data_IF_659945389524
#
_entry.id   IF_659945389524
#
_cell.length_a   1.000
_cell.length_b   1.000
_cell.length_c   1.000
_cell.angle_alpha   90.00
_cell.angle_beta   90.00
_cell.angle_gamma   90.00
#
_symmetry.space_group_name_H-M   'P 1'
#
loop_
_entity.id
_entity.type
_entity.pdbx_description
1 polymer ?
#
# COMPACT_ATOMS: atom_id res chain seq x y z
N UNK A 1 61.27 -35.30 13.02
CA UNK A 1 60.04 -33.94 13.15
C UNK A 1 59.13 -34.27 11.64
N UNK A 2 57.82 -34.42 11.99
CA UNK A 2 56.95 -34.41 11.43
C UNK A 2 56.14 -35.95 11.79
N UNK A 3 54.75 -35.32 11.90
CA UNK A 3 53.63 -36.23 11.88
C UNK A 3 52.97 -36.20 13.35
N UNK A 4 51.31 -36.01 13.59
CA UNK A 4 50.13 -35.81 12.83
C UNK A 4 49.31 -34.89 13.25
N UNK A 5 48.38 -34.45 12.96
CA UNK A 5 46.95 -34.27 12.97
C UNK A 5 45.83 -33.97 13.93
N UNK A 6 45.43 -32.80 13.81
CA UNK A 6 43.81 -32.91 14.34
C UNK A 6 43.38 -33.20 15.78
N UNK A 7 43.21 -32.15 16.38
CA UNK A 7 41.73 -32.74 17.00
C UNK A 7 41.68 -31.83 18.51
N UNK A 8 41.12 -30.09 18.40
CA UNK A 8 40.59 -29.89 19.79
C UNK A 8 39.90 -28.56 19.48
N UNK A 9 39.00 -28.44 18.29
CA UNK A 9 37.95 -27.17 18.27
C UNK A 9 36.70 -27.73 18.34
N UNK A 10 36.34 -28.67 18.55
CA UNK A 10 35.28 -29.39 19.25
C UNK A 10 34.73 -29.51 20.68
N UNK A 11 35.26 -28.51 21.47
CA UNK A 11 34.46 -28.03 22.33
C UNK A 11 33.80 -26.44 22.82
N UNK A 12 32.64 -26.33 22.08
CA UNK A 12 31.53 -25.42 22.02
C UNK A 12 30.71 -25.92 22.86
N UNK A 13 30.49 -25.48 24.43
CA UNK A 13 29.58 -25.95 24.69
C UNK A 13 28.01 -25.23 24.91
N UNK A 14 27.12 -25.92 24.17
CA UNK A 14 26.00 -25.51 24.09
C UNK A 14 25.42 -24.85 25.46
N UNK A 15 24.38 -23.40 25.46
CA UNK A 15 23.69 -23.48 26.24
C UNK A 15 22.53 -22.35 25.90
N UNK A 16 21.10 -23.10 25.90
CA UNK A 16 20.35 -21.90 25.14
C UNK A 16 19.90 -21.97 26.17
N UNK A 17 18.61 -20.89 25.83
CA UNK A 17 17.96 -20.29 26.44
C UNK A 17 16.65 -19.37 25.99
N UNK A 18 14.91 -19.80 26.28
CA UNK A 18 14.26 -19.08 25.71
C UNK A 18 12.81 -18.19 26.55
N UNK A 19 12.53 -17.72 25.49
CA UNK A 19 11.65 -16.42 26.96
C UNK A 19 10.42 -16.32 25.54
N UNK A 20 9.19 -16.05 26.45
CA UNK A 20 8.38 -15.83 25.97
C UNK A 20 6.96 -14.96 27.02
N UNK A 21 6.26 -13.35 26.27
CA UNK A 21 5.38 -12.17 27.04
C UNK A 21 4.16 -12.04 26.23
N UNK A 22 3.24 -11.41 27.16
CA UNK A 22 2.00 -11.00 26.11
C UNK A 22 1.09 -9.72 26.50
N UNK A 23 0.69 -8.98 26.02
CA UNK A 23 -0.75 -8.02 26.33
C UNK A 23 -1.24 -6.68 25.41
N UNK A 24 -2.65 -6.79 25.07
CA UNK A 24 -3.32 -5.63 24.02
C UNK A 24 -3.25 -4.08 24.98
N UNK A 25 -3.97 -3.20 23.71
CA UNK A 25 -4.56 -1.65 24.25
C UNK A 25 -5.86 -1.52 23.00
N UNK A 26 -6.55 -0.82 23.90
CA UNK A 26 -8.15 0.07 23.53
C UNK A 26 -8.57 0.87 24.44
N UNK A 27 -8.49 2.68 24.28
CA UNK A 27 -9.39 3.50 24.22
C UNK A 27 -9.67 4.98 23.92
N UNK A 28 -9.66 5.07 22.09
CA UNK A 28 -9.47 6.43 22.04
C UNK A 28 -10.59 6.97 20.89
N UNK A 29 -11.71 6.70 20.89
CA UNK A 29 -12.88 6.89 20.09
C UNK A 29 -13.84 7.59 20.49
N UNK A 30 -13.98 7.70 21.74
CA UNK A 30 -15.00 8.40 22.15
C UNK A 30 -15.49 9.89 22.52
N UNK A 31 -14.21 10.69 22.34
CA UNK A 31 -13.84 12.29 22.60
C UNK A 31 -14.26 12.66 21.43
N UNK A 32 -14.25 12.09 19.90
CA UNK A 32 -14.17 13.20 18.72
C UNK A 32 -15.71 13.98 18.35
N UNK A 33 -16.73 13.08 18.92
CA UNK A 33 -18.30 13.53 18.17
C UNK A 33 -19.02 14.59 19.38
N UNK A 34 -18.72 15.22 19.67
CA UNK A 34 -18.88 16.25 20.77
C UNK A 34 -19.17 17.20 20.32
N UNK A 35 -18.02 17.49 19.97
CA UNK A 35 -17.63 19.25 19.59
C UNK A 35 -18.14 19.92 18.19
N UNK A 36 -18.41 18.62 17.71
CA UNK A 36 -18.90 19.13 16.16
C UNK A 36 -20.61 19.61 15.90
N UNK A 37 -21.30 19.44 17.03
CA UNK A 37 -22.80 20.28 16.74
C UNK A 37 -23.10 21.98 17.37
N UNK A 38 -21.75 21.89 17.94
CA UNK A 38 -22.55 23.40 18.70
C UNK A 38 -22.03 24.56 17.79
N UNK A 39 -21.46 24.04 16.51
CA UNK A 39 -20.47 25.05 15.45
C UNK A 39 -21.28 25.66 14.02
N UNK A 40 -22.43 24.67 13.74
CA UNK A 40 -23.19 24.83 12.62
C UNK A 40 -23.79 26.22 12.81
N UNK A 41 -25.10 26.18 13.87
CA UNK A 41 -25.57 27.35 14.17
C UNK A 41 -25.10 28.55 14.07
N UNK A 42 -24.12 29.19 13.65
CA UNK A 42 -23.45 30.73 13.82
C UNK A 42 -22.65 30.87 12.15
N UNK A 43 -22.87 29.82 10.92
CA UNK A 43 -22.66 29.82 10.15
C UNK A 43 -23.73 30.85 9.00
N UNK A 44 -24.61 30.24 9.14
CA UNK A 44 -25.89 31.07 8.04
C UNK A 44 -25.88 32.19 8.45
N UNK A 45 -25.95 33.67 9.04
CA UNK A 45 -25.53 34.36 9.34
C UNK A 45 -24.60 35.61 8.41
N UNK A 46 -23.47 35.00 7.76
CA UNK A 46 -22.85 35.38 6.93
C UNK A 46 -22.34 34.95 5.71
N UNK A 47 -23.22 34.16 4.87
CA UNK A 47 -23.05 33.58 3.68
C UNK A 47 -24.32 34.92 3.58
N UNK A 48 -25.21 35.41 3.96
CA UNK A 48 -25.42 36.54 3.52
C UNK A 48 -24.87 37.69 3.12
N UNK A 49 -23.64 37.76 3.41
CA UNK A 49 -22.83 38.88 2.86
C UNK A 49 -21.95 38.67 1.77
N UNK A 50 -22.05 37.61 0.98
CA UNK A 50 -21.35 37.26 -0.47
C UNK A 50 -22.16 37.14 -1.58
N UNK A 51 -22.80 37.98 -1.87
CA UNK A 51 -23.90 37.79 -3.05
C UNK A 51 -23.32 39.15 -3.84
N UNK A 52 -22.36 39.16 -4.47
CA UNK A 52 -22.33 39.39 -5.81
C UNK A 52 -23.47 39.38 -6.59
N UNK A 53 -24.33 40.45 -7.04
CA UNK A 53 -25.10 40.94 -7.95
C UNK A 53 -24.83 40.31 -9.10
N UNK A 54 -25.12 38.90 -9.81
CA UNK A 54 -24.39 38.46 -11.59
C UNK A 54 -25.30 38.95 -12.49
N UNK A 55 -26.47 39.96 -11.57
CA UNK A 55 -27.40 40.56 -12.89
C UNK A 55 -27.87 39.04 -13.59
N UNK A 56 -28.27 38.06 -13.38
CA UNK A 56 -28.88 36.65 -13.49
C UNK A 56 -29.39 36.30 -12.32
N UNK A 57 -30.83 36.92 -11.90
CA UNK A 57 -31.83 36.33 -11.13
C UNK A 57 -32.00 34.97 -11.02
N UNK A 58 -31.96 34.19 -11.87
CA UNK A 58 -32.40 32.70 -11.64
C UNK A 58 -31.09 32.02 -11.55
N UNK A 59 -29.79 32.29 -11.82
CA UNK A 59 -28.08 31.53 -11.43
C UNK A 59 -27.97 32.26 -10.01
N UNK A 60 -28.26 33.67 -9.27
CA UNK A 60 -28.04 34.06 -8.40
C UNK A 60 -28.82 33.14 -7.09
N UNK A 61 -30.38 33.11 -7.79
CA UNK A 61 -31.21 31.98 -6.66
C UNK A 61 -30.55 30.59 -6.57
N UNK A 62 -29.99 29.83 -7.95
CA UNK A 62 -29.58 29.16 -7.47
C UNK A 62 -28.27 28.85 -6.44
N UNK A 63 -27.84 29.58 -6.91
CA UNK A 63 -26.49 29.76 -6.06
C UNK A 63 -26.59 30.11 -4.35
N UNK A 64 -27.51 30.73 -4.07
CA UNK A 64 -28.10 30.85 -2.67
C UNK A 64 -29.21 29.90 -2.54
N UNK A 65 -29.77 29.19 -3.28
CA UNK A 65 -30.26 27.90 -2.66
C UNK A 65 -29.42 26.65 -2.14
N UNK A 66 -28.08 26.47 -3.09
CA UNK A 66 -27.22 25.74 -2.91
C UNK A 66 -26.52 25.45 -1.56
N UNK A 67 -26.40 27.13 -1.49
CA UNK A 67 -25.59 27.49 -0.04
C UNK A 67 -25.94 27.29 1.24
N UNK A 68 -27.58 27.05 1.04
CA UNK A 68 -28.57 27.00 2.17
C UNK A 68 -28.07 25.37 2.82
N UNK A 69 -28.03 24.80 1.71
CA UNK A 69 -27.79 23.35 1.90
C UNK A 69 -26.65 22.87 2.78
N UNK A 70 -25.23 23.45 2.86
CA UNK A 70 -24.21 23.57 3.51
C UNK A 70 -24.36 22.80 5.20
N UNK A 71 -25.04 22.33 6.02
CA UNK A 71 -25.13 21.94 7.09
C UNK A 71 -24.90 20.66 7.35
N UNK A 72 -24.44 19.45 5.89
CA UNK A 72 -23.80 18.40 5.82
C UNK A 72 -22.44 18.45 4.67
N UNK A 73 -22.02 19.11 4.16
CA UNK A 73 -20.92 19.18 2.92
C UNK A 73 -20.18 19.80 3.11
N UNK A 74 -18.72 20.23 3.88
CA UNK A 74 -18.08 21.57 3.55
C UNK A 74 -18.25 22.47 2.30
N UNK A 75 -18.85 22.14 1.29
CA UNK A 75 -18.37 22.15 0.10
C UNK A 75 -19.37 23.28 -0.24
N UNK A 76 -18.78 24.74 -0.44
CA UNK A 76 -18.59 26.23 -0.88
C UNK A 76 -19.02 26.32 -2.36
N UNK A 77 -20.29 26.26 -2.71
CA UNK A 77 -20.83 26.84 -3.74
C UNK A 77 -21.04 27.79 -3.95
N UNK A 78 -20.49 28.83 -5.55
CA UNK A 78 -20.16 29.82 -5.52
C UNK A 78 -19.77 30.42 -6.83
N UNK A 79 -20.47 31.86 -7.26
CA UNK A 79 -20.19 32.38 -8.42
C UNK A 79 -18.56 32.67 -8.79
N UNK A 80 -18.07 32.04 -10.20
CA UNK A 80 -16.53 32.37 -9.82
C UNK A 80 -16.40 33.28 -11.09
N UNK A 81 -16.10 34.39 -11.11
CA UNK A 81 -15.54 35.16 -12.29
C UNK A 81 -14.76 34.48 -12.99
N UNK A 82 -15.01 34.07 -14.09
CA UNK A 82 -13.87 33.63 -15.23
C UNK A 82 -12.43 34.20 -15.25
N UNK A 83 -12.19 35.14 -14.99
CA UNK A 83 -10.83 36.01 -15.43
C UNK A 83 -9.91 35.15 -14.10
N UNK A 84 -10.91 34.59 -13.00
CA UNK A 84 -9.84 33.47 -12.46
C UNK A 84 -9.80 32.45 -12.63
N UNK A 85 -10.30 31.77 -13.96
CA UNK A 85 -9.85 30.88 -14.53
C UNK A 85 -8.86 30.75 -15.36
N UNK A 86 -7.26 29.85 -15.50
CA UNK A 86 -5.96 30.21 -16.05
C UNK A 86 -5.61 29.19 -16.77
N UNK A 87 -5.46 29.06 -18.06
CA UNK A 87 -4.91 28.09 -18.89
C UNK A 87 -5.86 26.67 -19.14
N UNK A 88 -6.70 27.30 -19.68
CA UNK A 88 -8.12 26.25 -19.83
C UNK A 88 -7.65 25.68 -21.10
N UNK A 89 -7.84 24.50 -21.09
CA UNK A 89 -7.27 23.87 -22.14
C UNK A 89 -8.38 22.56 -22.10
N UNK A 90 -9.60 22.44 -23.62
CA UNK A 90 -10.13 21.23 -23.90
C UNK A 90 -9.38 19.61 -24.01
N UNK A 91 -10.33 18.88 -23.26
CA UNK A 91 -10.08 17.83 -22.62
C UNK A 91 -11.12 16.70 -23.49
N UNK A 92 -11.39 17.19 -23.90
CA UNK A 92 -12.81 16.19 -24.03
C UNK A 92 -14.43 16.29 -24.22
N UNK A 93 -15.47 15.38 -24.56
CA UNK A 93 -16.92 15.22 -24.50
C UNK A 93 -17.46 13.94 -23.57
N UNK A 94 -18.33 14.72 -22.43
CA UNK A 94 -18.92 13.81 -22.06
C UNK A 94 -20.24 12.78 -22.73
N UNK A 95 -20.61 11.99 -21.67
CA UNK A 95 -22.02 11.43 -22.89
C UNK A 95 -22.48 11.80 -23.30
N UNK A 96 -22.92 13.02 -22.59
CA UNK A 96 -24.05 14.02 -23.27
C UNK A 96 -23.82 14.99 -23.97
N UNK A 97 -22.08 14.72 -24.58
CA UNK A 97 -21.32 15.33 -25.63
C UNK A 97 -21.13 17.36 -25.13
N UNK A 98 -21.33 17.21 -24.12
CA UNK A 98 -20.84 18.51 -23.25
C UNK A 98 -19.72 18.55 -23.17
N UNK A 99 -18.44 19.81 -23.79
CA UNK A 99 -17.53 19.74 -23.64
C UNK A 99 -16.87 20.12 -22.23
N UNK A 100 -15.58 19.52 -22.51
CA UNK A 100 -15.13 19.55 -20.85
C UNK A 100 -13.77 20.11 -21.13
N UNK A 101 -13.22 20.77 -20.18
CA UNK A 101 -12.34 21.69 -20.40
C UNK A 101 -10.96 21.63 -18.77
N UNK A 102 -10.09 21.82 -18.69
CA UNK A 102 -9.39 21.89 -17.55
C UNK A 102 -9.04 23.01 -17.40
N UNK A 103 -9.07 23.83 -16.38
CA UNK A 103 -8.24 25.03 -16.12
C UNK A 103 -7.57 25.01 -14.58
N UNK A 104 -6.64 26.10 -14.49
CA UNK A 104 -6.34 26.35 -12.93
C UNK A 104 -6.96 27.67 -12.41
N UNK A 105 -7.97 27.44 -11.30
CA UNK A 105 -8.71 28.52 -10.65
C UNK A 105 -8.15 29.12 -9.02
N UNK A 106 -7.98 30.61 -10.11
CA UNK A 106 -6.35 30.99 -9.06
C UNK A 106 -7.01 31.12 -7.94
N UNK A 107 -7.97 31.79 -7.51
CA UNK A 107 -8.79 32.06 -5.79
C UNK A 107 -8.63 30.43 -5.51
N UNK A 108 -9.11 29.85 -6.26
CA UNK A 108 -9.40 28.74 -5.51
C UNK A 108 -9.82 27.89 -4.88
N UNK A 109 -10.33 26.67 -4.36
CA UNK A 109 -11.73 26.44 -3.40
C UNK A 109 -11.53 26.73 -2.22
N UNK A 110 -12.66 27.13 -1.38
CA UNK A 110 -12.87 27.26 0.26
C UNK A 110 -13.03 25.68 0.46
N UNK A 111 -11.62 26.07 1.73
CA UNK A 111 -11.25 24.36 2.31
C UNK A 111 -11.82 24.78 4.32
N UNK A 112 -11.55 25.75 4.42
CA UNK A 112 -12.19 26.14 6.00
C UNK A 112 -12.61 27.38 6.22
N UNK A 113 -13.92 27.62 6.82
CA UNK A 113 -14.31 28.64 7.67
C UNK A 113 -13.90 28.61 9.20
N UNK A 114 -12.92 29.29 9.62
CA UNK A 114 -12.57 29.12 11.32
C UNK A 114 -12.35 30.59 11.56
N UNK A 115 -12.99 31.09 12.72
CA UNK A 115 -13.01 32.50 13.02
C UNK A 115 -13.25 33.30 12.02
N UNK A 116 -14.21 33.33 11.11
CA UNK A 116 -14.58 34.36 10.18
C UNK A 116 -13.79 34.95 9.17
N UNK A 117 -12.81 34.06 8.79
CA UNK A 117 -11.67 34.01 7.87
C UNK A 117 -11.68 32.88 6.71
N UNK A 118 -12.12 33.13 5.62
CA UNK A 118 -12.22 32.33 4.38
C UNK A 118 -10.77 31.52 4.00
N UNK A 119 -10.54 30.56 4.10
CA UNK A 119 -8.93 30.22 4.04
C UNK A 119 -9.37 29.23 2.46
N UNK A 120 -8.80 29.48 1.05
CA UNK A 120 -9.26 28.83 -0.05
C UNK A 120 -7.41 28.12 0.09
N UNK A 121 -8.09 27.15 -0.67
CA UNK A 121 -6.72 26.10 -1.57
C UNK A 121 -6.44 26.92 -3.18
N UNK A 122 -5.53 28.18 -3.41
CA UNK A 122 -5.18 28.64 -4.53
C UNK A 122 -4.95 27.72 -5.51
N UNK A 123 -4.95 28.25 -6.72
CA UNK A 123 -4.50 27.70 -8.14
C UNK A 123 -4.89 25.80 -8.17
N UNK A 124 -6.37 26.09 -7.45
CA UNK A 124 -6.86 24.44 -7.40
C UNK A 124 -7.28 24.08 -9.16
N UNK A 125 -7.02 22.74 -9.21
CA UNK A 125 -6.86 21.80 -10.91
C UNK A 125 -8.78 21.83 -10.76
N UNK A 126 -9.32 22.22 -11.37
CA UNK A 126 -10.80 22.29 -12.29
C UNK A 126 -11.26 21.51 -13.64
N UNK A 127 -12.28 21.24 -13.91
CA UNK A 127 -13.00 20.82 -14.67
C UNK A 127 -14.06 21.53 -15.11
N UNK A 128 -14.22 22.08 -16.23
CA UNK A 128 -15.30 22.87 -16.43
C UNK A 128 -16.38 21.68 -18.05
N UNK A 129 -17.68 21.99 -17.39
CA UNK A 129 -18.25 21.22 -18.43
C UNK A 129 -19.41 22.82 -18.85
N UNK A 130 -19.30 22.59 -20.54
CA UNK A 130 -20.30 23.73 -20.91
C UNK A 130 -21.57 23.07 -20.96
N UNK A 131 -22.70 24.40 -20.56
CA UNK A 131 -24.06 23.99 -20.29
C UNK A 131 -24.48 25.21 -21.39
N UNK A 132 -25.53 24.24 -22.38
CA UNK A 132 -26.01 25.33 -23.50
C UNK A 132 -27.22 25.81 -23.10
N UNK A 133 -27.95 25.50 -21.44
CA UNK A 133 -29.18 26.08 -21.48
C UNK A 133 -29.08 25.69 -19.95
N UNK A 134 -29.74 26.46 -18.93
CA UNK A 134 -30.38 26.21 -17.45
C UNK A 134 -31.04 25.23 -16.78
N UNK A 135 -31.33 23.95 -17.63
CA UNK A 135 -31.53 22.51 -17.54
C UNK A 135 -30.10 21.73 -17.43
N UNK A 136 -29.40 21.96 -18.87
CA UNK A 136 -28.28 21.54 -18.20
C UNK A 136 -27.08 22.00 -17.25
N UNK A 137 -27.74 22.73 -16.97
CA UNK A 137 -27.08 23.70 -15.57
C UNK A 137 -27.51 22.54 -14.49
N UNK A 138 -28.61 22.55 -14.06
CA UNK A 138 -29.32 21.80 -13.39
C UNK A 138 -29.03 20.04 -13.25
N UNK A 139 -28.66 19.67 -14.29
CA UNK A 139 -28.97 18.46 -14.15
C UNK A 139 -27.31 18.00 -14.29
N UNK A 140 -26.45 18.68 -14.57
CA UNK A 140 -24.95 18.42 -14.02
C UNK A 140 -24.40 18.92 -12.58
N UNK A 141 -25.66 20.02 -12.15
CA UNK A 141 -25.28 20.21 -10.79
C UNK A 141 -26.27 18.70 -9.61
N UNK A 142 -27.09 17.90 -10.20
CA UNK A 142 -27.54 16.86 -10.13
C UNK A 142 -26.73 15.30 -9.83
N UNK A 143 -25.61 15.86 -10.83
CA UNK A 143 -24.57 14.37 -11.00
C UNK A 143 -24.17 14.50 -9.56
N UNK A 144 -24.28 12.58 -9.17
CA UNK A 144 -23.65 12.66 -7.86
C UNK A 144 -21.97 12.30 -7.13
N UNK A 145 -21.69 12.60 -8.61
CA UNK A 145 -19.87 12.16 -9.39
C UNK A 145 -18.87 13.24 -9.03
N UNK A 146 -19.09 14.42 -8.89
CA UNK A 146 -18.16 15.51 -8.85
C UNK A 146 -18.56 16.63 -7.64
N UNK A 147 -17.61 17.27 -6.94
CA UNK A 147 -18.00 18.09 -6.42
C UNK A 147 -18.24 19.31 -7.32
N UNK A 148 -19.15 20.05 -6.56
CA UNK A 148 -19.38 21.07 -7.73
C UNK A 148 -19.15 22.59 -6.88
N UNK A 149 -17.85 23.72 -7.15
CA UNK A 149 -17.87 24.68 -6.83
C UNK A 149 -18.51 25.87 -7.18
N UNK A 150 -19.02 25.56 -8.54
CA UNK A 150 -19.37 27.03 -8.73
C UNK A 150 -20.32 26.91 -10.39
N UNK A 151 -20.65 28.52 -10.78
CA UNK A 151 -20.62 28.32 -12.11
C UNK A 151 -20.03 29.59 -12.43
N UNK A 152 -19.73 29.44 -13.53
CA UNK A 152 -18.97 30.67 -14.58
C UNK A 152 -19.61 31.09 -15.87
N UNK A 153 -19.57 32.30 -16.54
CA UNK A 153 -20.06 32.58 -17.89
C UNK A 153 -18.80 33.00 -18.48
N UNK A 154 -18.84 32.25 -19.40
CA UNK A 154 -17.69 32.54 -20.77
C UNK A 154 -17.88 34.31 -21.29
N UNK A 155 -17.29 35.64 -21.14
CA UNK A 155 -17.71 36.33 -21.14
C UNK A 155 -18.27 36.92 -22.69
N UNK A 156 -17.10 35.93 -23.83
CA UNK A 156 -17.84 36.18 -25.32
C UNK A 156 -19.00 35.64 -25.55
N UNK A 157 -19.14 34.20 -25.87
CA UNK A 157 -20.18 32.98 -26.01
C UNK A 157 -21.46 33.69 -24.90
N UNK A 158 -21.36 34.02 -23.71
CA UNK A 158 -22.39 33.93 -23.24
C UNK A 158 -22.56 32.18 -21.92
N UNK A 159 -22.40 31.62 -22.73
CA UNK A 159 -22.52 30.42 -22.32
C UNK A 159 -22.23 30.02 -20.65
N UNK A 160 -22.45 29.21 -20.11
CA UNK A 160 -22.32 29.15 -18.63
C UNK A 160 -21.39 27.80 -18.43
N UNK A 161 -20.31 27.48 -17.77
CA UNK A 161 -19.57 26.59 -17.66
C UNK A 161 -20.03 26.33 -15.86
N UNK A 162 -19.97 24.80 -15.71
CA UNK A 162 -20.02 24.09 -14.52
C UNK A 162 -19.06 24.29 -13.97
N UNK A 163 -18.28 24.54 -12.92
CA UNK A 163 -16.78 24.56 -12.22
C UNK A 163 -16.92 23.64 -11.55
N UNK A 164 -16.37 22.07 -11.82
CA UNK A 164 -16.44 21.02 -10.70
C UNK A 164 -14.98 20.29 -10.31
N UNK A 165 -15.13 19.82 -9.16
CA UNK A 165 -13.47 18.86 -9.40
C UNK A 165 -13.62 17.49 -10.59
N UNK A 166 -12.23 17.40 -11.00
CA UNK A 166 -12.30 16.01 -12.10
C UNK A 166 -13.47 15.03 -11.25
N UNK A 167 -14.27 14.95 -12.21
CA UNK A 167 -15.48 14.16 -12.38
C UNK A 167 -14.56 12.39 -11.77
N UNK A 168 -15.34 11.82 -10.83
CA UNK A 168 -15.57 10.62 -10.05
C UNK A 168 -15.28 9.68 -11.07
N UNK A 169 -14.27 8.97 -11.72
CA UNK A 169 -13.83 7.79 -12.06
C UNK A 169 -15.24 7.12 -12.47
N UNK A 170 -15.79 6.95 -13.73
CA UNK A 170 -16.63 5.54 -13.88
C UNK A 170 -16.19 4.38 -13.81
N UNK A 171 -14.85 4.33 -13.19
CA UNK A 171 -14.13 3.24 -13.33
C UNK A 171 -13.83 2.80 -11.71
N UNK A 172 -13.91 1.82 -11.05
CA UNK A 172 -13.96 1.42 -9.98
C UNK A 172 -14.53 2.30 -8.42
N UNK A 173 -16.03 1.78 -8.29
CA UNK A 173 -16.19 1.58 -6.70
C UNK A 173 -15.33 1.69 -5.61
N UNK A 174 -14.58 2.62 -5.47
CA UNK A 174 -13.64 2.81 -4.19
C UNK A 174 -14.44 4.64 -3.34
N UNK A 175 -14.22 4.43 -2.13
CA UNK A 175 -14.66 5.06 -1.37
C UNK A 175 -14.20 6.22 -1.33
N UNK A 176 -15.05 7.63 -1.27
CA UNK A 176 -14.61 8.76 -1.47
C UNK A 176 -13.99 9.02 0.10
N UNK A 177 -12.88 9.53 -0.29
CA UNK A 177 -12.00 10.49 1.35
C UNK A 177 -12.86 11.54 1.64
N UNK A 178 -13.46 11.55 3.14
CA UNK A 178 -14.33 13.10 3.40
C UNK A 178 -13.02 13.80 3.70
N UNK A 179 -11.74 14.04 4.03
CA UNK A 179 -11.08 14.65 4.25
C UNK A 179 -10.00 15.55 3.19
N UNK A 180 -10.05 14.13 2.03
CA UNK A 180 -9.07 14.84 1.06
C UNK A 180 -9.99 15.49 0.02
N UNK A 181 -11.23 14.89 -0.10
CA UNK A 181 -11.85 15.69 -1.17
C UNK A 181 -11.42 15.94 -3.00
N UNK A 182 -10.86 14.95 -3.58
CA UNK A 182 -10.38 14.93 -4.85
C UNK A 182 -10.64 13.19 -5.61
N UNK A 183 -11.04 13.03 -6.43
CA UNK A 183 -11.03 11.65 -6.92
C UNK A 183 -9.04 11.87 -7.52
N UNK A 184 -8.32 11.12 -6.73
CA UNK A 184 -7.02 11.45 -7.24
C UNK A 184 -6.84 9.78 -7.45
N UNK A 185 -7.03 9.56 -9.41
CA UNK A 185 -6.30 8.51 -9.73
C UNK A 185 -5.06 8.99 -10.63
N UNK A 186 -4.39 8.67 -10.62
CA UNK A 186 -3.23 8.94 -11.27
C UNK A 186 -3.34 8.26 -12.87
N UNK A 187 -3.07 8.62 -14.04
CA UNK A 187 -3.13 8.63 -15.25
C UNK A 187 -2.95 7.19 -15.53
N UNK A 188 -3.11 6.25 -15.15
CA UNK A 188 -2.60 5.20 -15.62
C UNK A 188 -1.61 4.45 -16.84
N UNK A 189 -0.37 4.27 -16.77
CA UNK A 189 0.09 4.17 -17.98
C UNK A 189 -0.43 3.74 -19.21
N UNK A 190 -0.39 3.88 -20.22
CA UNK A 190 -0.89 2.75 -21.05
C UNK A 190 0.50 2.05 -21.68
N UNK A 191 0.43 0.99 -20.80
CA UNK A 191 0.89 -0.47 -20.99
C UNK A 191 0.30 -1.58 -22.00
N UNK A 192 0.95 -0.97 -23.49
CA UNK A 192 0.13 -1.42 -24.19
C UNK A 192 1.35 -2.80 -24.83
N UNK A 193 0.69 -3.51 -24.73
CA UNK A 193 2.01 -4.81 -25.35
C UNK A 193 1.54 -4.71 -26.95
N UNK A 194 0.75 -3.97 -27.87
CA UNK A 194 0.38 -3.63 -29.09
C UNK A 194 -0.78 -5.41 -29.42
N UNK A 195 -1.02 -6.19 -28.28
CA UNK A 195 -1.86 -6.93 -28.94
C UNK A 195 -2.93 -6.86 -27.90
N UNK A 196 -4.09 -6.51 -29.02
CA UNK A 196 -5.78 -5.80 -28.34
C UNK A 196 -6.20 -6.86 -27.48
N UNK A 197 -6.12 -8.06 -27.63
CA UNK A 197 -6.89 -9.28 -26.50
C UNK A 197 -5.83 -8.99 -25.27
N UNK A 198 -5.28 -8.29 -25.49
CA UNK A 198 -3.75 -9.09 -24.37
C UNK A 198 -4.12 -7.49 -23.02
N UNK A 199 -4.15 -6.21 -23.97
CA UNK A 199 -4.58 -5.15 -23.89
C UNK A 199 -5.63 -4.59 -23.19
N UNK A 200 -6.57 -5.39 -23.49
CA UNK A 200 -8.02 -5.79 -23.14
C UNK A 200 -8.20 -6.41 -21.93
N UNK A 201 -7.36 -7.45 -21.94
CA UNK A 201 -7.79 -8.17 -20.64
C UNK A 201 -6.01 -7.08 -19.40
N UNK A 202 -5.46 -6.55 -19.85
CA UNK A 202 -4.54 -5.57 -18.79
C UNK A 202 -5.82 -4.23 -18.51
N UNK A 203 -6.18 -3.96 -19.24
CA UNK A 203 -6.97 -2.91 -18.59
C UNK A 203 -8.52 -3.50 -18.32
N UNK A 204 -8.98 -4.44 -18.46
CA UNK A 204 -10.07 -5.13 -17.48
C UNK A 204 -9.75 -5.39 -15.66
N UNK A 205 -8.61 -6.04 -16.05
CA UNK A 205 -7.42 -6.08 -14.56
C UNK A 205 -7.50 -5.17 -13.61
N UNK A 206 -6.66 -4.22 -14.06
CA UNK A 206 -6.90 -2.49 -13.86
C UNK A 206 -8.02 -1.58 -12.88
N UNK A 207 -9.10 -1.71 -14.05
CA UNK A 207 -10.95 -1.47 -13.62
C UNK A 207 -11.27 -2.20 -12.41
N UNK A 208 -10.71 -3.38 -11.68
CA UNK A 208 -10.66 -3.43 -10.46
C UNK A 208 -9.37 -3.42 -9.51
N UNK A 209 -8.60 -2.58 -9.85
CA UNK A 209 -7.88 -2.43 -8.80
C UNK A 209 -8.17 -1.54 -8.15
N UNK A 210 -7.66 -1.83 -6.05
CA UNK A 210 -7.93 -0.68 -5.50
C UNK A 210 -7.22 0.41 -5.44
N UNK A 211 -5.56 -0.05 -5.88
CA UNK A 211 -4.89 0.98 -5.41
C UNK A 211 -3.99 0.87 -6.55
N UNK A 212 -2.73 1.88 -6.53
CA UNK A 212 -1.46 2.11 -7.53
C UNK A 212 -0.73 0.63 -7.09
N UNK A 213 -0.45 -0.03 -6.01
CA UNK A 213 0.15 -0.77 -5.77
C UNK A 213 -0.13 -2.03 -6.43
N UNK A 214 -1.65 -2.35 -6.41
CA UNK A 214 -2.19 -3.68 -7.22
C UNK A 214 -2.56 -3.49 -8.95
N UNK A 215 -1.52 -2.14 -9.48
CA UNK A 215 -2.26 -2.03 -10.73
C UNK A 215 -1.31 -3.43 -11.53
N UNK A 216 -2.57 -4.03 -12.66
CA UNK A 216 -1.89 -5.00 -13.38
C UNK A 216 -1.25 -4.86 -14.53
N UNK A 217 -0.10 -5.00 -15.50
CA UNK A 217 0.65 -4.21 -16.38
C UNK A 217 0.88 -5.16 -17.49
N UNK A 218 1.75 -4.86 -18.46
CA UNK A 218 2.21 -5.02 -19.41
C UNK A 218 4.07 -5.29 -19.20
N UNK A 219 4.48 -5.65 -19.06
CA UNK A 219 5.80 -6.25 -18.66
C UNK A 219 6.94 -6.57 -19.62
N UNK A 220 7.61 -5.70 -20.78
CA UNK A 220 8.24 -6.10 -21.44
C UNK A 220 9.31 -6.87 -21.07
N UNK A 221 9.57 -8.11 -21.91
CA UNK A 221 10.47 -9.51 -22.07
C UNK A 221 11.44 -8.81 -21.22
N UNK A 222 12.15 -8.08 -22.18
CA UNK A 222 13.63 -7.50 -22.03
C UNK A 222 13.65 -6.42 -20.29
N UNK A 223 12.60 -6.14 -19.60
CA UNK A 223 12.48 -5.99 -18.35
C UNK A 223 13.05 -6.76 -17.08
N UNK A 224 13.10 -8.52 -17.95
CA UNK A 224 12.76 -9.51 -16.92
C UNK A 224 14.21 -9.85 -17.10
N UNK A 225 15.46 -10.24 -16.21
CA UNK A 225 16.78 -10.87 -16.05
C UNK A 225 16.71 -11.74 -15.17
N UNK A 226 18.10 -12.22 -15.03
CA UNK A 226 18.13 -13.67 -14.32
C UNK A 226 17.28 -14.89 -14.50
N UNK A 227 16.74 -15.13 -15.70
CA UNK A 227 15.83 -16.11 -15.81
C UNK A 227 16.52 -17.72 -15.32
N UNK A 228 15.46 -17.96 -14.50
CA UNK A 228 16.34 -19.26 -14.14
C UNK A 228 14.99 -20.25 -14.01
N UNK A 229 15.23 -21.34 -15.00
CA UNK A 229 14.42 -22.67 -14.96
C UNK A 229 14.07 -23.28 -14.16
N UNK A 230 13.19 -23.58 -13.30
CA UNK A 230 12.73 -24.44 -12.08
C UNK A 230 12.23 -25.84 -12.25
N UNK A 231 11.48 -25.37 -12.76
CA UNK A 231 10.15 -27.18 -13.27
C UNK A 231 9.55 -26.92 -14.15
N UNK A 232 9.13 -27.92 -14.88
CA UNK A 232 8.12 -28.07 -15.97
C UNK A 232 6.24 -28.31 -15.08
N UNK A 233 5.67 -27.92 -15.03
CA UNK A 233 3.86 -28.39 -14.36
C UNK A 233 3.09 -28.65 -15.42
N UNK A 234 2.36 -29.05 -15.10
CA UNK A 234 1.40 -29.89 -15.86
C UNK A 234 1.26 -28.49 -17.07
N UNK A 235 0.61 -27.15 -17.01
CA UNK A 235 0.28 -26.47 -18.12
C UNK A 235 1.11 -25.03 -18.78
N UNK A 236 2.35 -25.39 -17.21
CA UNK A 236 3.53 -24.24 -17.73
C UNK A 236 4.79 -24.52 -17.15
N UNK A 237 5.85 -23.94 -17.89
CA UNK A 237 7.06 -24.14 -17.39
C UNK A 237 7.28 -22.96 -16.19
N UNK A 238 7.61 -23.17 -14.92
CA UNK A 238 7.85 -22.26 -13.95
C UNK A 238 9.32 -21.66 -13.96
N UNK A 239 9.55 -20.66 -14.05
CA UNK A 239 10.70 -20.06 -13.85
C UNK A 239 10.45 -18.61 -13.04
N UNK A 240 12.18 -18.85 -12.23
CA UNK A 240 12.11 -17.21 -11.77
C UNK A 240 12.79 -15.89 -12.14
N UNK A 241 12.87 -15.13 -11.88
CA UNK A 241 13.74 -13.99 -12.86
C UNK A 241 13.99 -12.52 -11.63
N UNK A 242 14.43 -11.90 -11.77
CA UNK A 242 14.14 -10.82 -11.14
C UNK A 242 13.73 -9.76 -12.77
N UNK A 243 12.52 -8.69 -11.79
CA UNK A 243 11.99 -7.27 -12.72
C UNK A 243 12.40 -6.24 -12.66
N UNK A 244 13.82 -6.43 -13.52
CA UNK A 244 14.49 -4.78 -12.88
C UNK A 244 13.63 -3.36 -12.86
N UNK A 245 12.50 -3.34 -13.61
CA UNK A 245 11.88 -1.75 -13.75
C UNK A 245 10.54 -1.98 -12.37
N UNK A 246 10.46 -3.23 -11.86
CA UNK A 246 9.71 -3.69 -10.84
C UNK A 246 8.31 -3.18 -10.97
N UNK A 247 7.58 -3.07 -9.48
CA UNK A 247 6.13 -2.64 -9.42
C UNK A 247 5.47 -1.48 -9.05
N UNK A 248 4.89 -0.82 -9.35
CA UNK A 248 4.55 0.52 -8.68
C UNK A 248 3.79 0.05 -7.36
N UNK A 249 4.61 0.90 -6.53
CA UNK A 249 4.18 0.51 -4.96
C UNK A 249 3.29 2.14 -4.44
N UNK A 250 3.84 3.22 -4.72
CA UNK A 250 2.41 4.52 -5.03
C UNK A 250 2.10 5.17 -5.53
N UNK A 251 1.40 6.05 -5.87
CA UNK A 251 1.55 6.70 -6.90
C UNK A 251 0.80 8.23 -5.97
N UNK A 252 1.37 9.43 -6.53
CA UNK A 252 1.24 11.00 -6.27
C UNK A 252 -0.41 11.10 -6.99
N UNK A 253 -1.17 10.55 -6.02
CA UNK A 253 -2.88 10.89 -6.72
C UNK A 253 -3.09 12.36 -7.23
N UNK A 254 -2.11 13.33 -6.64
CA UNK A 254 -2.16 14.70 -6.94
C UNK A 254 -1.82 15.28 -8.32
N UNK A 255 -0.34 14.92 -8.11
CA UNK A 255 0.20 14.90 -9.42
C UNK A 255 0.08 14.08 -10.82
N UNK A 256 -0.37 13.09 -10.42
CA UNK A 256 -0.08 11.53 -11.52
C UNK A 256 1.14 10.68 -11.60
N UNK A 257 1.79 11.37 -10.61
CA UNK A 257 3.24 10.66 -10.83
C UNK A 257 3.46 8.91 -9.76
N UNK A 258 4.15 8.26 -10.25
CA UNK A 258 4.11 7.42 -9.19
C UNK A 258 5.80 6.93 -9.61
N UNK A 259 5.64 5.68 -7.85
CA UNK A 259 6.98 5.20 -7.81
C UNK A 259 7.33 3.81 -7.57
N UNK A 260 8.37 3.15 -8.05
CA UNK A 260 8.36 1.68 -8.48
C UNK A 260 9.62 1.21 -7.69
N UNK A 261 9.54 -0.14 -6.88
CA UNK A 261 9.91 -0.45 -6.51
C UNK A 261 10.72 -1.50 -7.20
N UNK A 262 12.21 -0.97 -7.65
CA UNK A 262 12.60 -1.55 -9.01
C UNK A 262 13.28 -2.71 -8.15
N UNK A 263 14.04 -3.83 -9.40
CA UNK A 263 14.95 -4.88 -9.23
C UNK A 263 13.99 -6.19 -8.38
N UNK A 264 12.61 -5.88 -8.28
CA UNK A 264 12.53 -7.33 -7.39
C UNK A 264 12.19 -8.59 -8.11
N UNK A 265 12.53 -9.76 -7.04
CA UNK A 265 12.38 -11.26 -7.73
C UNK A 265 10.84 -11.32 -7.84
N UNK A 266 10.55 -12.37 -9.15
CA UNK A 266 9.44 -12.68 -9.34
C UNK A 266 9.19 -13.90 -9.90
N UNK A 267 8.09 -15.06 -9.91
CA UNK A 267 7.96 -15.97 -10.36
C UNK A 267 7.11 -15.69 -11.85
N UNK A 268 7.89 -16.52 -12.71
CA UNK A 268 7.44 -16.30 -14.03
C UNK A 268 6.49 -18.00 -14.41
N UNK A 269 5.20 -18.05 -14.62
CA UNK A 269 4.42 -18.81 -15.05
C UNK A 269 4.63 -18.77 -16.82
N UNK A 270 5.26 -19.87 -17.38
CA UNK A 270 5.53 -19.55 -18.87
C UNK A 270 4.48 -20.51 -19.40
N UNK A 271 3.24 -20.08 -20.01
CA UNK A 271 2.40 -20.63 -20.97
C UNK A 271 2.61 -20.65 -22.48
N UNK A 272 1.91 -21.96 -23.30
CA UNK A 272 1.45 -22.35 -24.04
C UNK A 272 0.49 -20.42 -24.84
N UNK A 273 -0.10 -20.70 -24.16
CA UNK A 273 -2.01 -20.30 -24.78
C UNK A 273 -2.25 -19.09 -23.47
N UNK A 274 -2.48 -18.18 -24.20
CA UNK A 274 -3.27 -16.84 -23.16
C UNK A 274 -4.49 -17.27 -22.33
N UNK A 275 -4.93 -18.37 -23.07
CA UNK A 275 -6.55 -18.28 -21.92
C UNK A 275 -5.77 -19.61 -20.79
N UNK A 276 -5.03 -20.33 -21.03
CA UNK A 276 -4.41 -20.95 -19.41
C UNK A 276 -4.32 -20.28 -18.86
N UNK A 277 -3.71 -19.18 -19.24
CA UNK A 277 -2.75 -17.96 -18.13
C UNK A 277 -4.15 -17.14 -17.49
N UNK A 278 -5.16 -16.72 -18.50
CA UNK A 278 -6.44 -15.93 -17.70
C UNK A 278 -6.88 -16.72 -17.05
N UNK A 279 -7.04 -18.13 -17.16
CA UNK A 279 -7.74 -18.73 -16.26
C UNK A 279 -7.76 -18.77 -14.77
N UNK A 280 -5.80 -18.85 -15.13
CA UNK A 280 -4.74 -19.29 -13.90
C UNK A 280 -5.00 -17.86 -12.93
N UNK A 281 -4.71 -16.74 -13.57
CA UNK A 281 -5.32 -15.41 -12.73
C UNK A 281 -6.37 -15.24 -12.14
N UNK A 282 -7.34 -15.30 -12.83
CA UNK A 282 -8.88 -15.98 -12.16
C UNK A 282 -8.85 -16.89 -11.17
N UNK A 283 -8.08 -17.44 -11.15
CA UNK A 283 -8.24 -18.45 -9.56
C UNK A 283 -8.18 -16.89 -8.01
N UNK A 284 -9.21 -17.95 -6.88
CA UNK A 284 -9.06 -17.20 -5.94
C UNK A 284 -7.66 -17.62 -4.97
N UNK A 285 -7.28 -18.60 -5.59
CA UNK A 285 -6.26 -18.82 -4.91
C UNK A 285 -4.94 -18.54 -5.90
N UNK A 286 -4.90 -17.71 -6.55
CA UNK A 286 -3.57 -17.03 -6.98
C UNK A 286 -3.38 -16.26 -6.39
N UNK A 287 -1.74 -16.47 -6.51
CA UNK A 287 -0.93 -15.57 -5.49
C UNK A 287 -1.07 -14.16 -6.44
N UNK A 288 -0.73 -12.77 -5.63
CA UNK A 288 -0.57 -11.47 -6.07
C UNK A 288 0.21 -11.26 -7.77
N UNK A 289 -0.37 -10.90 -8.95
CA UNK A 289 -0.20 -11.29 -10.25
C UNK A 289 0.09 -9.82 -10.10
N UNK A 290 0.85 -9.66 -11.07
CA UNK A 290 1.90 -7.94 -11.35
C UNK A 290 1.27 -7.83 -13.00
N UNK A 291 1.44 -9.10 -13.78
CA UNK A 291 1.45 -8.49 -15.47
C UNK A 291 1.72 -9.21 -15.80
N UNK A 292 1.73 -9.12 -17.68
CA UNK A 292 1.48 -9.95 -18.53
C UNK A 292 2.73 -9.65 -19.32
N UNK A 293 3.83 -10.54 -19.66
CA UNK A 293 4.89 -10.64 -20.43
C UNK A 293 4.81 -11.75 -21.28
N UNK A 294 5.73 -11.72 -22.46
CA UNK A 294 5.73 -12.21 -23.69
C UNK A 294 7.18 -12.84 -24.21
N UNK A 295 7.49 -13.72 -23.79
CA UNK A 295 8.80 -14.09 -24.11
C UNK A 295 9.11 -13.78 -26.09
N UNK A 296 9.71 -13.07 -26.08
CA UNK A 296 10.08 -12.73 -27.71
C UNK A 296 10.61 -13.88 -28.78
N UNK A 297 11.56 -15.07 -28.43
CA UNK A 297 12.00 -16.00 -28.78
C UNK A 297 10.92 -16.99 -28.53
N UNK A 298 9.90 -18.06 -27.53
CA UNK A 298 9.54 -18.75 -27.40
C UNK A 298 7.96 -18.68 -27.95
N UNK A 299 7.50 -17.25 -27.93
CA UNK A 299 5.96 -16.80 -28.22
C UNK A 299 5.41 -17.22 -26.91
N UNK A 300 5.78 -17.62 -25.85
CA UNK A 300 5.45 -18.16 -24.97
C UNK A 300 4.33 -16.54 -23.95
N UNK A 301 3.21 -16.81 -23.69
CA UNK A 301 2.59 -16.16 -21.86
C UNK A 301 3.17 -16.16 -21.20
N UNK A 302 3.54 -15.17 -20.26
CA UNK A 302 4.48 -15.25 -19.15
C UNK A 302 3.61 -14.31 -18.10
N UNK A 303 2.61 -14.90 -17.18
CA UNK A 303 2.40 -14.40 -15.94
C UNK A 303 3.14 -14.53 -14.87
N UNK A 304 3.97 -12.86 -14.69
CA UNK A 304 4.51 -12.47 -13.96
C UNK A 304 4.11 -12.66 -12.25
N UNK A 305 4.22 -12.93 -11.15
CA UNK A 305 3.73 -13.23 -10.17
C UNK A 305 4.50 -12.92 -8.49
N UNK A 306 4.02 -12.75 -7.87
CA UNK A 306 4.96 -12.50 -6.38
C UNK A 306 5.09 -13.89 -6.46
N UNK A 307 6.45 -13.70 -5.65
CA UNK A 307 7.19 -15.09 -5.49
C UNK A 307 6.44 -15.14 -3.74
N UNK A 308 5.74 -16.43 -3.55
CA UNK A 308 5.29 -17.07 -2.11
C UNK A 308 6.95 -17.65 -1.34
N UNK A 309 7.83 -17.94 -2.09
CA UNK A 309 8.57 -18.80 -1.43
C UNK A 309 10.20 -17.93 -1.55
N UNK A 310 10.92 -17.73 -0.53
CA UNK A 310 12.41 -16.87 -0.95
C UNK A 310 12.92 -17.28 -2.03
N UNK A 311 13.61 -16.61 -3.29
CA UNK A 311 14.38 -17.37 -4.13
C UNK A 311 15.48 -17.77 -3.67
N UNK A 312 16.87 -17.80 -2.29
CA UNK A 312 17.61 -18.05 -1.76
C UNK A 312 17.45 -19.31 -1.04
N UNK A 313 16.89 -19.38 0.33
CA UNK A 313 16.31 -20.24 0.65
C UNK A 313 15.29 -21.41 0.63
N UNK A 314 14.31 -20.94 -0.35
CA UNK A 314 12.92 -21.26 -0.76
C UNK A 314 12.38 -22.09 0.60
N UNK A 315 12.12 -20.95 1.50
CA UNK A 315 10.73 -20.80 2.14
C UNK A 315 9.80 -19.76 2.16
N UNK A 316 9.00 -19.91 2.98
CA UNK A 316 7.94 -18.79 3.03
C UNK A 316 8.15 -17.02 2.88
N UNK A 317 7.88 -16.45 2.04
CA UNK A 317 8.08 -15.03 2.33
C UNK A 317 7.18 -14.21 3.24
N UNK A 318 7.50 -13.10 3.66
CA UNK A 318 6.24 -11.99 4.41
C UNK A 318 5.80 -11.67 2.95
N UNK A 319 4.91 -11.83 2.27
CA UNK A 319 4.11 -11.48 1.84
C UNK A 319 3.91 -9.93 2.00
N UNK A 320 3.42 -9.76 2.80
CA UNK A 320 3.12 -7.80 3.31
C UNK A 320 4.13 -7.48 2.71
N UNK A 321 5.88 -7.51 3.13
CA UNK A 321 6.70 -7.08 2.73
C UNK A 321 7.81 -7.22 2.21
N UNK A 322 7.84 -8.48 1.08
CA UNK A 322 8.49 -9.20 0.30
C UNK A 322 9.53 -9.49 0.64
N UNK A 323 10.06 -9.67 1.84
CA UNK A 323 11.25 -10.09 2.87
C UNK A 323 11.31 -11.95 3.22
N UNK A 324 12.96 -12.14 3.19
CA UNK A 324 12.62 -13.40 4.04
C UNK A 324 13.10 -13.41 4.99
N UNK A 325 12.45 -13.62 6.49
CA UNK A 325 12.64 -13.58 7.77
C UNK A 325 14.13 -14.26 7.93
N UNK A 326 14.82 -15.10 7.14
CA UNK A 326 16.00 -15.96 7.02
C UNK A 326 17.18 -15.23 6.60
N UNK A 327 16.54 -14.80 5.29
CA UNK A 327 18.04 -14.15 4.40
C UNK A 327 17.77 -12.79 4.52
N UNK A 328 17.03 -11.74 4.89
CA UNK A 328 17.24 -10.63 5.24
C UNK A 328 17.02 -9.97 6.29
N UNK A 329 16.67 -10.68 7.37
CA UNK A 329 17.41 -10.17 9.14
C UNK A 329 18.49 -11.08 9.15
N UNK A 330 19.17 -10.21 10.34
CA UNK A 330 20.57 -10.74 11.18
C UNK A 330 20.23 -12.05 11.70
N UNK A 331 21.37 -12.73 11.52
CA UNK A 331 20.96 -14.57 11.51
C UNK A 331 21.38 -14.74 12.88
N UNK A 332 20.39 -15.85 13.02
CA UNK A 332 20.07 -16.28 14.66
C UNK A 332 20.50 -17.72 14.31
N UNK A 333 21.75 -17.15 13.88
CA UNK A 333 22.63 -19.31 13.44
C UNK A 333 23.15 -19.69 14.89
N UNK A 334 23.32 -20.81 15.53
CA UNK A 334 23.68 -21.25 16.55
C UNK A 334 25.12 -21.86 16.07
N UNK A 335 25.12 -22.14 14.60
CA UNK A 335 25.86 -23.06 14.13
C UNK A 335 26.32 -24.44 13.84
N UNK A 336 25.05 -24.56 14.78
CA UNK A 336 24.15 -26.52 14.97
C UNK A 336 23.34 -26.34 14.33
N UNK A 337 23.23 -26.63 13.19
CA UNK A 337 21.90 -26.99 12.21
C UNK A 337 20.33 -27.45 12.50
N UNK A 338 20.62 -28.18 13.68
CA UNK A 338 19.10 -28.94 13.94
C UNK A 338 18.69 -28.06 15.14
N UNK A 339 19.15 -26.77 15.73
CA UNK A 339 18.96 -26.07 16.48
C UNK A 339 18.60 -24.60 15.68
N UNK A 340 19.17 -24.57 14.53
CA UNK A 340 18.43 -23.75 13.56
C UNK A 340 17.65 -23.93 13.05
N UNK A 341 17.32 -25.16 12.54
CA UNK A 341 16.32 -25.76 12.01
C UNK A 341 14.71 -25.53 13.24
N UNK A 342 15.10 -25.64 14.33
CA UNK A 342 13.75 -25.55 15.45
C UNK A 342 13.62 -24.03 15.69
N UNK A 343 14.50 -23.30 15.78
CA UNK A 343 14.26 -22.10 16.02
C UNK A 343 14.04 -21.39 14.29
N UNK A 344 14.20 -22.02 13.07
CA UNK A 344 13.32 -21.62 11.63
C UNK A 344 11.88 -22.20 11.71
N UNK A 345 12.13 -23.07 12.31
CA UNK A 345 10.24 -23.93 12.08
C UNK A 345 9.33 -23.28 13.37
N UNK A 346 10.14 -22.54 14.51
CA UNK A 346 9.01 -22.03 15.30
C UNK A 346 8.72 -20.57 14.84
N UNK A 347 9.69 -19.91 14.10
CA UNK A 347 9.39 -18.36 13.44
C UNK A 347 8.30 -18.64 12.16
N UNK A 348 8.28 -19.41 11.80
CA UNK A 348 7.07 -20.23 10.12
C UNK A 348 5.87 -20.04 11.06
N UNK A 349 5.53 -20.59 12.31
CA UNK A 349 4.29 -20.80 12.45
C UNK A 349 3.67 -19.62 13.43
N UNK A 350 4.53 -19.06 14.70
CA UNK A 350 4.62 -17.83 15.26
C UNK A 350 4.59 -16.81 14.78
N UNK A 351 3.72 -15.64 15.17
CA UNK A 351 4.13 -13.80 15.39
C UNK A 351 5.51 -14.10 15.78
N UNK A 352 6.28 -12.65 15.75
CA UNK A 352 7.83 -12.21 15.75
C UNK A 352 7.30 -12.23 17.03
N UNK A 353 6.39 -11.74 18.08
CA UNK A 353 6.31 -11.48 19.20
C UNK A 353 6.84 -13.10 19.88
N UNK A 354 6.44 -13.59 19.71
CA UNK A 354 7.39 -15.48 20.27
C UNK A 354 8.30 -16.00 19.15
N UNK A 355 9.02 -15.62 18.94
CA UNK A 355 9.78 -16.29 17.48
C UNK A 355 10.93 -16.63 18.66
N UNK A 356 11.12 -17.73 18.86
CA UNK A 356 12.86 -18.31 19.18
C UNK A 356 13.67 -17.37 18.87
N UNK A 357 14.98 -17.01 19.39
CA UNK A 357 15.92 -16.82 18.78
C UNK A 357 17.47 -17.65 19.80
N UNK A 358 18.05 -17.34 18.83
CA UNK A 358 19.90 -17.85 19.06
C UNK A 358 20.42 -16.32 19.61
N UNK A 359 20.49 -16.68 21.22
CA UNK A 359 21.18 -15.69 21.90
C UNK A 359 22.24 -16.31 22.01
N UNK A 360 23.90 -15.53 21.73
CA UNK A 360 25.47 -15.50 22.18
C UNK A 360 25.27 -15.39 23.59
N UNK A 361 26.22 -16.49 24.49
CA UNK A 361 26.29 -16.68 25.57
C UNK A 361 26.74 -15.02 26.28
N UNK A 362 27.47 -14.62 25.51
CA UNK A 362 28.37 -13.02 26.23
C UNK A 362 27.17 -11.92 26.03
N UNK A 363 25.56 -12.63 26.13
CA UNK A 363 24.95 -11.15 26.00
C UNK A 363 24.15 -11.63 27.43
N UNK A 364 24.32 -12.23 27.99
CA UNK A 364 24.41 -12.81 29.86
C UNK A 364 24.60 -12.15 30.72
N UNK A 365 24.11 -11.16 31.19
CA UNK A 365 25.39 -10.55 32.42
C UNK A 365 24.99 -11.03 33.49
N UNK A 366 26.07 -11.02 34.50
CA UNK A 366 25.27 -11.00 36.18
C UNK A 366 24.73 -12.39 36.40
N UNK A 367 24.96 -13.86 36.22
CA UNK A 367 24.73 -14.80 35.98
C UNK A 367 24.75 -15.41 37.52
N UNK A 368 23.75 -15.44 38.32
CA UNK A 368 23.69 -16.76 39.35
C UNK A 368 22.88 -18.08 39.49
N UNK A 369 23.94 -18.64 40.04
CA UNK A 369 22.65 -20.38 40.07
C UNK A 369 22.03 -20.16 41.16
N UNK A 370 20.32 -20.59 40.59
CA UNK A 370 19.10 -20.58 42.13
C UNK A 370 18.76 -22.00 41.96
N UNK A 371 19.51 -22.83 41.52
CA UNK A 371 18.88 -24.34 41.52
C UNK A 371 19.03 -25.38 40.65
N UNK A 372 19.53 -26.62 41.34
CA UNK A 372 20.32 -28.09 40.72
C UNK A 372 19.48 -29.12 40.73
N UNK A 373 19.02 -29.63 39.64
CA UNK A 373 18.36 -30.66 39.95
C UNK A 373 19.18 -31.81 38.70
N UNK A 374 18.03 -33.30 39.04
CA UNK A 374 18.68 -33.96 38.29
C UNK A 374 19.50 -34.14 36.74
N UNK A 375 18.69 -33.29 36.36
CA UNK A 375 18.33 -33.23 34.38
C UNK A 375 19.21 -31.59 34.24
N UNK A 376 19.63 -30.76 35.42
CA UNK A 376 19.64 -29.48 34.39
C UNK A 376 20.04 -28.46 35.87
N UNK A 377 20.62 -27.51 35.28
CA UNK A 377 20.95 -25.93 35.94
C UNK A 377 20.10 -25.14 35.90
N UNK A 378 19.92 -24.59 36.77
CA UNK A 378 19.03 -23.12 36.64
C UNK A 378 19.62 -22.12 36.81
N UNK A 379 20.04 -21.07 36.30
CA UNK A 379 20.00 -19.88 36.72
C UNK A 379 19.62 -18.58 36.33
N UNK A 380 19.80 -17.45 37.42
CA UNK A 380 19.16 -16.01 36.83
C UNK A 380 20.32 -15.58 36.24
N UNK A 381 20.19 -14.33 35.16
CA UNK A 381 21.29 -13.73 34.97
C UNK A 381 20.31 -12.69 34.08
N UNK A 382 20.51 -11.39 33.46
CA UNK A 382 20.53 -10.11 33.04
C UNK A 382 20.96 -10.54 31.80
N UNK A 383 19.48 -10.13 30.29
CA UNK A 383 20.03 -10.24 29.36
C UNK A 383 19.78 -8.80 28.79
N UNK A 384 21.32 -8.09 28.56
CA UNK A 384 21.23 -6.76 27.86
C UNK A 384 20.85 -6.66 26.91
N UNK A 385 20.17 -7.39 25.64
CA UNK A 385 19.09 -6.87 24.77
C UNK A 385 18.26 -6.98 24.62
N UNK A 386 17.88 -8.07 25.45
CA UNK A 386 16.27 -8.27 25.56
C UNK A 386 15.61 -9.09 24.51
N UNK A 387 14.37 -9.20 24.55
CA UNK A 387 13.47 -10.21 23.68
C UNK A 387 13.17 -9.04 22.56
N UNK A 388 12.66 -9.72 21.01
CA UNK A 388 12.41 -9.07 19.89
C UNK A 388 10.25 -8.77 20.81
N UNK A 389 10.23 -7.47 20.54
CA UNK A 389 8.37 -6.90 20.27
C UNK A 389 8.14 -6.64 19.01
N UNK A 390 8.62 -6.98 18.25
CA UNK A 390 8.05 -6.39 16.86
C UNK A 390 9.55 -6.29 16.22
N UNK A 391 9.04 -6.50 14.43
CA UNK A 391 10.27 -6.42 13.39
C UNK A 391 9.88 -4.73 12.45
N UNK A 392 10.91 -4.36 12.67
CA UNK A 392 10.52 -2.95 11.37
C UNK A 392 11.12 -3.74 10.14
N UNK A 393 10.15 -3.87 9.55
CA UNK A 393 11.00 -5.09 8.31
C UNK A 393 11.39 -3.73 6.90
N UNK A 394 11.10 -2.49 7.65
CA UNK A 394 11.29 -1.43 6.19
C UNK A 394 12.65 -1.30 6.50
N UNK A 395 12.98 -0.67 8.09
CA UNK A 395 14.64 -1.07 8.25
C UNK A 395 15.46 -2.26 8.51
N UNK A 396 14.97 -3.71 8.00
CA UNK A 396 15.28 -4.67 8.66
C UNK A 396 16.32 -4.52 9.92
N UNK A 397 15.61 -4.11 10.95
CA UNK A 397 15.67 -3.96 12.26
C UNK A 397 14.79 -4.82 13.10
N UNK A 398 14.85 -5.11 14.54
CA UNK A 398 14.47 -5.70 15.87
C UNK A 398 14.29 -4.52 16.51
N UNK A 399 12.75 -4.28 16.81
CA UNK A 399 12.46 -3.80 18.22
C UNK A 399 12.60 -4.43 19.60
N UNK A 400 13.26 -4.33 20.19
CA UNK A 400 13.64 -5.31 21.97
C UNK A 400 13.02 -4.03 22.78
N UNK A 401 12.35 -5.25 24.01
CA UNK A 401 11.83 -4.99 24.89
C UNK A 401 13.07 -4.20 25.99
N UNK A 402 14.57 -4.13 25.91
CA UNK A 402 15.46 -3.23 26.13
C UNK A 402 15.76 -4.62 27.68
N UNK A 403 17.03 -4.24 28.22
CA UNK A 403 17.73 -4.94 29.44
C UNK A 403 16.49 -5.99 30.36
N UNK A 404 16.56 -7.36 30.19
CA UNK A 404 15.67 -8.11 30.87
C UNK A 404 15.60 -9.14 32.03
N UNK A 405 15.40 -9.77 32.80
CA UNK A 405 15.74 -10.67 34.31
C UNK A 405 15.23 -11.81 33.36
N UNK A 406 16.57 -12.79 33.19
CA UNK A 406 15.83 -13.76 32.00
C UNK A 406 16.61 -15.18 33.27
N UNK A 407 15.74 -16.48 33.25
CA UNK A 407 16.03 -17.38 34.29
C UNK A 407 16.99 -18.66 32.44
N UNK A 408 18.06 -18.95 32.81
CA UNK A 408 18.86 -20.08 32.04
C UNK A 408 18.82 -21.56 32.52
N UNK A 409 18.15 -22.28 31.55
CA UNK A 409 18.46 -23.90 31.82
C UNK A 409 19.53 -24.57 31.53
N UNK A 410 20.21 -24.81 31.72
CA UNK A 410 21.55 -25.67 31.41
C UNK A 410 21.16 -26.99 31.38
N UNK A 411 21.02 -27.59 30.33
CA UNK A 411 20.26 -29.40 30.38
C UNK A 411 21.81 -29.92 30.46
N UNK A 412 21.96 -31.34 31.46
CA UNK A 412 23.16 -31.87 31.56
C UNK A 412 23.09 -32.80 30.67
N UNK A 413 24.05 -33.27 30.30
CA UNK A 413 24.50 -34.39 29.06
C UNK A 413 23.75 -34.18 28.04
N UNK A 414 23.65 -33.22 27.73
CA UNK A 414 22.74 -33.06 26.10
C UNK A 414 23.82 -33.19 24.96
N UNK A 415 23.61 -34.40 24.53
CA UNK A 415 23.93 -34.90 23.37
C UNK A 415 23.25 -34.51 22.11
N UNK A 416 23.70 -34.23 20.84
CA UNK A 416 22.92 -34.04 19.55
C UNK A 416 21.46 -34.88 19.70
N UNK A 417 20.87 -35.94 19.76
CA UNK A 417 20.10 -36.68 19.92
C UNK A 417 19.09 -36.05 20.81
N UNK A 418 19.77 -35.43 22.37
CA UNK A 418 18.38 -35.17 23.15
C UNK A 418 17.47 -33.80 23.06
N UNK A 419 17.97 -33.41 22.34
CA UNK A 419 17.01 -32.33 21.28
C UNK A 419 15.34 -32.35 20.94
N UNK A 420 15.03 -33.75 21.18
CA UNK A 420 13.69 -33.56 21.57
C UNK A 420 12.67 -33.17 22.64
N UNK A 421 14.11 -32.77 23.81
CA UNK A 421 13.49 -32.07 24.55
C UNK A 421 13.22 -30.72 24.86
N UNK A 422 13.67 -29.87 23.91
CA UNK A 422 13.27 -28.52 23.54
C UNK A 422 11.10 -28.88 22.90
N UNK A 423 10.94 -29.23 22.91
CA UNK A 423 9.48 -29.44 22.69
C UNK A 423 8.01 -29.11 23.43
N UNK A 424 8.32 -29.21 24.73
CA UNK A 424 8.07 -29.56 25.85
C UNK A 424 8.18 -27.80 26.62
#
# INVERSE_FOLDING_TARGET
MINLVNSNLSKIEFKTAIAMAKLKKRHFTMLWNLERSFFAKNRINQATAILLEIGNAQIDKLISERQRIYEDTLEWFEWIPHNNLKEIKYIGKDKLDNEIMKAIWVPGKVIATFREEINREPNTLVELTTCVNYENIIQKLEEKWSHKFGITQVPFTKNFLVVHSRGYCEINHTEWNPNLRICVNCDIPSWTSGDAQIDKFILERQRISKDASQWFEWIPYNDLSEIEFVSHKEFFKLSLAIWENGRVIYCDKMTGDFERKKGIHVQLNIYSNIEELIKKDSDKNCPQTYGISKDTFTQGFILVQQLEHCYKCRQMLNIEYLMCPQCDLPSWSSGNTKVDQIILNNQQILSSEWWLEWIPYNQFIEIEPIGEGGFAKVYKAKWEIGYVLTINWSAKTFERNSKTIVALKEILNSSDADMNLINE
#
